data_IF_117371748861
#
_entry.id   IF_117371748861
#
_cell.length_a   1.000
_cell.length_b   1.000
_cell.length_c   1.000
_cell.angle_alpha   90.00
_cell.angle_beta   90.00
_cell.angle_gamma   90.00
#
_symmetry.space_group_name_H-M   'P 1'
#
loop_
_entity.id
_entity.type
_entity.pdbx_description
1 polymer ?
#
# COMPACT_ATOMS: atom_id res chain seq x y z
N UNK A 1 6.06 28.75 -1.13
CA UNK A 1 5.04 28.38 -2.14
C UNK A 1 4.25 27.16 -1.49
N UNK A 2 3.12 26.43 -1.05
CA UNK A 2 2.49 26.13 -0.43
C UNK A 2 2.18 24.20 -1.41
N UNK A 3 3.07 23.97 -1.60
CA UNK A 3 2.62 22.72 -2.78
C UNK A 3 1.92 21.55 -2.44
N UNK A 4 1.30 21.46 -1.07
CA UNK A 4 0.14 20.92 -0.78
C UNK A 4 -1.34 21.30 -0.76
N UNK A 5 -1.59 22.50 -1.35
CA UNK A 5 -2.83 22.56 -1.73
C UNK A 5 -3.64 21.82 -2.52
N UNK A 6 -4.46 21.26 -1.95
CA UNK A 6 -5.60 19.91 -2.71
C UNK A 6 -4.64 18.74 -3.21
N UNK A 7 -3.21 18.37 -2.76
CA UNK A 7 -3.26 16.97 -2.88
C UNK A 7 -2.72 16.16 -1.63
N UNK A 8 -2.74 14.93 -1.78
CA UNK A 8 -2.91 13.47 -0.60
C UNK A 8 -1.31 14.13 0.04
N UNK A 9 -1.02 14.33 0.87
CA UNK A 9 0.25 14.57 1.83
C UNK A 9 0.89 13.16 2.16
N UNK A 10 1.02 12.11 1.22
CA UNK A 10 1.41 10.46 1.06
C UNK A 10 2.17 10.07 0.59
N UNK A 11 3.52 9.46 0.77
CA UNK A 11 4.27 9.39 0.51
C UNK A 11 3.86 7.27 0.40
N UNK A 12 4.30 6.95 -1.12
CA UNK A 12 3.73 5.45 -0.66
C UNK A 12 5.60 4.54 -1.06
N UNK A 13 6.18 3.62 -0.51
CA UNK A 13 7.06 3.18 -0.87
C UNK A 13 7.02 1.40 -1.19
N UNK A 14 7.67 1.20 -2.02
CA UNK A 14 7.42 -0.41 -2.48
C UNK A 14 8.73 -0.67 -1.87
N UNK A 15 8.76 -1.48 -1.38
CA UNK A 15 9.89 -2.30 -0.79
C UNK A 15 10.42 -3.21 -1.13
N UNK A 16 9.77 -4.27 -1.89
CA UNK A 16 9.95 -4.87 -2.65
C UNK A 16 8.93 -5.92 -3.55
N UNK A 17 9.46 -6.71 -4.48
CA UNK A 17 8.26 -7.09 -5.18
C UNK A 17 7.87 -8.93 -5.18
N UNK A 18 8.88 -9.59 -4.30
CA UNK A 18 8.40 -10.72 -3.93
C UNK A 18 7.67 -10.59 -3.04
N UNK A 19 6.80 -11.58 -3.17
CA UNK A 19 5.40 -11.92 -2.59
C UNK A 19 5.11 -13.74 -1.88
N UNK A 20 4.93 -13.80 -0.92
CA UNK A 20 4.45 -15.59 -0.24
C UNK A 20 3.20 -15.66 -1.31
N UNK A 21 2.63 -15.01 -1.55
CA UNK A 21 0.95 -14.93 -2.33
C UNK A 21 1.11 -14.80 -4.22
N UNK A 22 0.45 -15.23 -4.77
CA UNK A 22 0.49 -14.37 -6.38
C UNK A 22 -1.60 -14.25 -6.58
N UNK A 23 -2.13 -13.39 -5.76
CA UNK A 23 -2.86 -12.40 -6.22
C UNK A 23 -3.47 -12.52 -7.75
N UNK A 24 -4.50 -13.04 -8.23
CA UNK A 24 -5.14 -12.16 -9.84
C UNK A 24 -5.23 -11.41 -9.91
N UNK A 25 -5.37 -10.06 -9.25
CA UNK A 25 -5.59 -9.04 -9.48
C UNK A 25 -4.23 -8.29 -9.21
N UNK A 26 -3.12 -8.69 -9.15
CA UNK A 26 -2.26 -7.90 -8.16
C UNK A 26 -1.31 -6.86 -9.44
N UNK A 27 -1.85 -5.42 -8.47
CA UNK A 27 -1.47 -4.82 -9.52
C UNK A 27 -0.22 -4.58 -9.81
N UNK A 28 0.91 -4.90 -8.90
CA UNK A 28 2.48 -4.83 -8.95
C UNK A 28 3.19 -6.20 -9.45
N UNK A 29 2.27 -7.17 -10.03
CA UNK A 29 2.33 -8.58 -10.29
C UNK A 29 3.68 -9.42 -9.73
N UNK A 30 3.38 -9.26 -8.03
CA UNK A 30 4.03 -9.57 -7.50
C UNK A 30 3.62 -11.33 -7.34
N UNK A 31 4.72 -12.03 -6.86
CA UNK A 31 4.46 -13.71 -6.72
C UNK A 31 5.72 -14.09 -5.80
N UNK A 32 5.81 -15.43 -5.50
CA UNK A 32 6.89 -16.24 -5.11
C UNK A 32 8.06 -16.66 -5.95
N UNK A 33 7.68 -16.07 -7.34
CA UNK A 33 9.18 -15.71 -8.36
C UNK A 33 9.04 -14.92 -9.03
N UNK A 34 8.60 -13.38 -8.12
CA UNK A 34 8.97 -12.02 -8.94
C UNK A 34 10.36 -11.71 -8.09
N UNK A 35 11.28 -11.30 -8.98
CA UNK A 35 12.43 -10.83 -8.45
C UNK A 35 12.32 -9.95 -7.17
N UNK A 36 13.31 -9.83 -6.14
CA UNK A 36 12.76 -8.95 -4.92
C UNK A 36 13.04 -7.70 -5.10
N UNK A 37 13.71 -7.01 -6.15
CA UNK A 37 14.03 -5.37 -6.13
C UNK A 37 13.69 -4.96 -5.15
N UNK A 38 14.47 -4.94 -4.08
CA UNK A 38 14.63 -4.14 -2.31
C UNK A 38 14.96 -2.84 -3.13
N UNK A 39 14.38 -1.75 -2.43
CA UNK A 39 14.25 -0.42 -1.99
C UNK A 39 15.97 -0.37 -1.11
N UNK A 40 16.02 -0.66 0.04
CA UNK A 40 17.06 -1.01 0.92
C UNK A 40 16.93 -0.10 1.69
N UNK A 41 17.13 -0.14 2.98
CA UNK A 41 17.08 0.91 4.11
C UNK A 41 17.73 2.45 4.09
N UNK A 42 18.99 2.36 3.52
CA UNK A 42 19.25 3.33 3.92
C UNK A 42 18.23 4.32 2.48
N UNK A 43 17.81 4.21 1.58
CA UNK A 43 16.93 5.03 0.71
C UNK A 43 15.94 5.32 1.19
N UNK A 44 15.03 4.38 2.14
CA UNK A 44 14.35 4.69 2.41
C UNK A 44 13.85 5.72 3.50
N UNK A 45 15.25 5.55 4.28
CA UNK A 45 15.81 6.52 6.00
C UNK A 45 15.72 7.90 4.45
N UNK A 46 16.31 8.10 3.52
CA UNK A 46 16.90 9.12 2.97
C UNK A 46 15.10 10.00 2.46
N UNK A 47 14.56 9.13 1.76
CA UNK A 47 13.04 9.05 1.36
C UNK A 47 11.72 9.93 2.29
N UNK A 48 12.10 9.03 3.76
CA UNK A 48 11.20 9.52 4.68
C UNK A 48 11.74 11.25 5.28
N UNK A 49 13.21 11.12 5.33
CA UNK A 49 13.74 12.56 5.56
C UNK A 49 13.06 13.93 4.54
N UNK A 50 13.32 13.29 3.33
CA UNK A 50 13.09 14.45 2.23
C UNK A 50 11.38 14.36 1.95
N UNK A 51 10.42 13.52 2.14
CA UNK A 51 8.80 13.36 2.77
C UNK A 51 8.76 14.69 3.88
N UNK A 52 9.35 14.36 4.85
CA UNK A 52 9.00 14.95 6.24
C UNK A 52 9.42 16.65 5.72
N UNK A 53 10.59 16.67 5.21
CA UNK A 53 10.92 18.32 4.38
C UNK A 53 10.04 18.80 3.61
N UNK A 54 9.49 17.97 2.81
CA UNK A 54 8.38 18.30 1.78
C UNK A 54 7.34 18.55 2.36
N UNK A 55 6.97 18.30 3.35
CA UNK A 55 5.79 18.87 3.98
C UNK A 55 4.33 17.10 3.92
N UNK A 56 5.08 15.82 3.69
CA UNK A 56 4.20 15.00 3.45
C UNK A 56 3.94 14.27 5.00
N UNK A 57 2.71 13.59 5.43
CA UNK A 57 1.96 13.74 6.55
C UNK A 57 1.90 12.38 6.70
N UNK A 58 2.15 11.46 5.72
CA UNK A 58 1.96 9.80 6.11
C UNK A 58 2.70 9.16 5.23
N UNK A 59 3.29 8.29 5.43
CA UNK A 59 4.63 7.11 4.53
C UNK A 59 3.83 5.72 4.89
N UNK A 60 3.44 5.20 3.34
CA UNK A 60 2.95 4.27 3.54
C UNK A 60 4.06 3.01 2.91
N UNK A 61 4.91 2.19 3.85
CA UNK A 61 5.24 0.79 3.11
C UNK A 61 4.34 -0.23 2.24
N UNK A 62 4.25 -0.52 1.12
CA UNK A 62 4.11 -1.53 0.45
C UNK A 62 5.01 -2.41 -0.29
N UNK A 63 4.61 -3.24 -1.13
CA UNK A 63 5.32 -4.43 -1.93
C UNK A 63 4.63 -5.31 -2.49
N UNK A 64 5.68 -6.75 -2.54
CA UNK A 64 5.31 -8.03 -2.82
C UNK A 64 4.52 -8.39 -1.41
N UNK A 65 5.27 -8.89 -0.55
CA UNK A 65 5.15 -8.86 0.76
C UNK A 65 6.30 -8.09 1.72
N UNK A 66 6.08 -6.57 2.48
CA UNK A 66 7.35 -6.32 3.32
C UNK A 66 7.47 -7.43 4.01
N UNK A 67 7.02 -8.13 4.74
CA UNK A 67 7.70 -8.54 5.88
C UNK A 67 8.57 -10.01 5.30
N UNK A 68 8.77 -10.25 4.20
CA UNK A 68 9.52 -10.90 3.34
C UNK A 68 11.27 -10.68 3.77
N UNK A 69 11.12 -8.93 4.03
CA UNK A 69 12.71 -8.02 4.04
C UNK A 69 12.59 -8.16 5.24
N UNK A 70 14.18 -8.36 6.01
CA UNK A 70 14.49 -8.38 7.32
C UNK A 70 14.51 -6.75 7.57
N UNK A 71 14.86 -5.71 7.03
CA UNK A 71 14.84 -4.25 6.62
C UNK A 71 13.70 -4.12 6.82
N UNK A 72 12.40 -4.12 6.94
CA UNK A 72 11.16 -3.50 7.17
C UNK A 72 10.97 -2.60 8.61
N UNK A 73 11.59 -3.82 9.12
CA UNK A 73 11.33 -3.67 11.03
C UNK A 73 12.29 -1.78 10.66
N UNK A 74 13.42 -1.91 10.26
CA UNK A 74 14.29 -0.79 10.93
C UNK A 74 13.70 0.84 10.12
N UNK A 75 12.88 0.39 8.67
CA UNK A 75 12.42 0.60 7.83
C UNK A 75 11.36 1.52 8.55
N UNK A 76 10.38 0.28 8.95
CA UNK A 76 9.24 1.06 9.96
C UNK A 76 9.58 1.89 11.35
N UNK A 77 10.93 1.47 12.00
CA UNK A 77 11.00 2.25 13.16
C UNK A 77 11.56 3.69 12.66
N UNK A 78 12.60 3.29 11.75
CA UNK A 78 12.67 5.11 11.10
C UNK A 78 11.89 6.16 10.86
N UNK A 79 11.12 5.49 10.52
CA UNK A 79 9.72 6.09 10.20
C UNK A 79 8.72 6.84 10.76
N UNK A 80 8.42 5.88 11.46
CA UNK A 80 7.15 6.21 12.55
C UNK A 80 7.68 7.31 13.64
N UNK A 81 9.23 6.76 13.86
CA UNK A 81 9.90 7.98 14.64
C UNK A 81 9.24 9.36 13.99
N UNK A 82 9.23 9.60 12.88
CA UNK A 82 9.14 11.23 12.28
C UNK A 82 7.50 11.39 11.59
N UNK A 83 6.72 10.28 11.47
CA UNK A 83 5.82 10.73 10.16
C UNK A 83 4.58 9.78 10.78
N UNK A 84 3.73 9.82 10.53
CA UNK A 84 2.85 8.39 10.59
C UNK A 84 2.22 7.60 9.48
N UNK A 85 3.19 6.19 10.02
CA UNK A 85 3.66 5.18 8.87
C UNK A 85 2.80 4.50 9.02
N UNK A 86 1.97 3.50 8.31
CA UNK A 86 1.45 2.75 8.03
C UNK A 86 2.07 1.36 7.47
N UNK A 87 2.15 0.18 7.28
CA UNK A 87 2.30 -0.74 6.36
C UNK A 87 1.27 -2.01 5.99
N UNK A 88 1.33 -2.12 4.36
CA UNK A 88 0.93 -2.69 3.72
C UNK A 88 0.80 -4.32 4.43
N UNK A 89 -0.41 -5.13 4.21
CA UNK A 89 0.24 -6.98 4.58
C UNK A 89 -0.95 -7.39 4.09
N UNK A 90 -0.38 -8.92 3.51
CA UNK A 90 -1.44 -10.09 3.49
C UNK A 90 -1.64 -10.52 4.93
N UNK A 91 -0.43 -10.09 6.08
CA UNK A 91 -0.58 -11.00 7.52
C UNK A 91 -0.31 -12.37 7.55
N UNK A 92 -0.19 -12.73 6.61
CA UNK A 92 0.08 -14.68 6.64
C UNK A 92 1.15 -14.91 6.77
N UNK A 93 2.01 -13.80 7.35
CA UNK A 93 3.74 -14.17 8.00
C UNK A 93 3.48 -13.51 9.11
N UNK A 94 2.83 -12.79 9.76
CA UNK A 94 2.53 -12.58 10.98
C UNK A 94 2.27 -13.25 12.36
N UNK A 95 3.48 -14.24 12.20
CA UNK A 95 3.47 -14.80 13.64
C UNK A 95 4.74 -15.20 14.35
N UNK A 96 5.27 -15.77 15.28
CA UNK A 96 6.27 -16.41 16.23
C UNK A 96 7.18 -14.45 16.23
N UNK A 97 8.69 -15.35 15.26
CA UNK A 97 9.30 -14.14 15.60
C UNK A 97 9.07 -12.62 14.63
N UNK A 98 8.83 -12.76 13.74
CA UNK A 98 8.17 -11.66 12.65
C UNK A 98 7.00 -10.79 13.17
N UNK A 99 6.25 -11.50 14.26
CA UNK A 99 5.11 -10.78 14.95
C UNK A 99 6.15 -9.70 16.37
N UNK A 100 7.07 -10.46 16.43
CA UNK A 100 7.52 -10.21 17.93
C UNK A 100 8.70 -9.18 17.09
N UNK A 101 9.66 -9.22 16.47
CA UNK A 101 9.95 -7.91 15.63
C UNK A 101 9.35 -6.37 15.34
N UNK A 102 8.07 -6.77 14.62
CA UNK A 102 6.95 -5.65 14.79
C UNK A 102 6.54 -4.99 16.23
N UNK A 103 6.29 -6.07 17.31
CA UNK A 103 5.87 -5.68 18.39
C UNK A 103 7.21 -5.10 19.02
N UNK A 104 8.35 -5.01 18.47
CA UNK A 104 9.58 -4.37 19.51
C UNK A 104 9.12 -3.11 19.21
N UNK A 105 8.95 -2.87 17.78
CA UNK A 105 9.20 -1.44 17.19
C UNK A 105 7.98 -0.33 17.23
N UNK A 106 7.24 -1.02 17.83
CA UNK A 106 5.31 -0.24 17.98
C UNK A 106 5.54 0.83 18.89
N UNK A 107 4.47 1.55 17.99
CA UNK A 107 4.77 3.09 18.71
C UNK A 107 3.62 4.15 18.14
N UNK A 108 3.15 4.80 19.11
CA UNK A 108 1.61 5.46 18.46
C UNK A 108 1.23 6.23 16.88
N UNK A 109 2.28 6.26 16.41
CA UNK A 109 2.52 6.74 14.51
C UNK A 109 2.96 5.42 13.88
N UNK A 110 2.50 4.29 14.55
CA UNK A 110 2.46 3.00 13.47
C UNK A 110 1.23 2.10 13.17
N UNK A 111 0.70 1.78 12.37
CA UNK A 111 -0.53 1.17 11.69
C UNK A 111 -0.22 0.22 10.73
N UNK A 112 -1.32 -0.67 11.18
CA UNK A 112 -1.02 -1.72 10.52
C UNK A 112 -2.29 -1.76 9.15
N UNK A 113 -1.83 -1.87 7.82
CA UNK A 113 -2.85 -2.56 6.69
C UNK A 113 -3.13 -3.44 6.39
N UNK A 114 -3.75 -4.35 6.91
CA UNK A 114 -4.29 -5.97 6.44
C UNK A 114 -5.21 -6.36 5.06
N UNK A 115 -4.70 -5.99 4.02
CA UNK A 115 -5.93 -7.25 2.96
C UNK A 115 -6.69 -8.40 3.00
N UNK A 116 -7.87 -7.78 3.06
CA UNK A 116 -8.69 -9.41 3.85
C UNK A 116 -10.28 -9.09 2.67
N UNK A 117 -9.73 -9.71 1.65
CA UNK A 117 -11.01 -10.16 0.65
C UNK A 117 -12.42 -10.57 0.78
N UNK A 118 -12.64 -10.95 1.99
CA UNK A 118 -14.06 -11.57 2.12
C UNK A 118 -14.30 -11.89 3.54
N UNK A 119 -15.37 -12.72 4.01
CA UNK A 119 -15.87 -12.96 5.48
C UNK A 119 -15.33 -14.13 5.73
N UNK A 120 -14.88 -14.69 4.50
CA UNK A 120 -15.06 -16.75 4.49
C UNK A 120 -14.05 -16.52 3.44
N UNK A 121 -13.36 -17.59 3.76
CA UNK A 121 -12.28 -18.67 3.29
C UNK A 121 -12.50 -18.60 1.84
N UNK A 122 -13.83 -18.68 1.24
CA UNK A 122 -14.61 -19.12 -0.28
C UNK A 122 -14.39 -17.40 -0.99
N UNK A 123 -14.68 -16.75 -0.34
CA UNK A 123 -14.51 -15.53 -1.21
C UNK A 123 -13.07 -14.82 -0.84
N UNK A 124 -12.39 -14.77 0.33
CA UNK A 124 -10.96 -14.17 0.33
C UNK A 124 -9.88 -15.04 -0.79
N UNK A 125 -9.89 -16.46 -0.51
CA UNK A 125 -9.12 -17.44 -1.05
C UNK A 125 -9.15 -17.32 -2.73
N UNK A 126 -10.61 -16.91 -3.12
CA UNK A 126 -10.46 -16.74 -4.78
C UNK A 126 -9.50 -16.31 -5.74
N UNK A 127 -9.12 -14.83 -5.03
CA UNK A 127 -7.71 -14.24 -6.06
C UNK A 127 -6.66 -14.66 -5.20
N UNK A 128 -6.75 -14.50 -3.62
CA UNK A 128 -5.84 -14.70 -3.14
C UNK A 128 -4.53 -15.85 -2.95
N UNK A 129 -5.35 -16.77 -3.30
CA UNK A 129 -4.66 -18.64 -3.04
C UNK A 129 -5.03 -18.98 -2.02
N UNK A 130 -5.59 -20.49 -2.25
CA UNK A 130 -5.88 -21.17 -1.20
C UNK A 130 -5.42 -21.68 0.22
N UNK A 131 -6.14 -21.35 1.37
CA UNK A 131 -5.40 -20.83 2.99
C UNK A 131 -4.72 -20.08 3.08
N UNK A 132 -5.36 -19.23 2.64
CA UNK A 132 -4.49 -17.45 2.62
C UNK A 132 -5.50 -16.52 3.80
N UNK A 133 -7.00 -17.20 3.70
CA UNK A 133 -7.84 -17.20 4.60
C UNK A 133 -7.58 -16.85 6.03
N UNK A 134 -7.54 -18.26 6.49
CA UNK A 134 -6.94 -18.91 7.88
C UNK A 134 -5.89 -18.37 8.07
N UNK A 135 -4.61 -17.73 7.62
CA UNK A 135 -3.70 -17.14 7.86
C UNK A 135 -3.51 -15.90 8.08
N UNK A 136 -4.16 -15.09 7.21
CA UNK A 136 -4.61 -13.73 7.39
C UNK A 136 -5.61 -13.12 8.95
N UNK A 137 -6.31 -14.34 9.10
CA UNK A 137 -7.03 -14.04 10.38
C UNK A 137 -6.17 -14.23 11.40
N UNK A 138 -5.83 -15.24 11.32
CA UNK A 138 -4.67 -15.38 12.57
C UNK A 138 -4.03 -14.56 12.57
N UNK A 139 -3.19 -13.45 11.46
CA UNK A 139 -2.39 -12.79 11.75
C UNK A 139 -2.85 -11.12 12.27
N UNK A 140 -4.18 -11.20 11.73
CA UNK A 140 -5.55 -10.01 12.37
C UNK A 140 -5.47 -10.35 13.98
N UNK A 141 -5.97 -11.36 13.98
CA UNK A 141 -6.00 -11.51 15.48
C UNK A 141 -4.70 -11.19 16.46
N UNK A 142 -3.29 -11.85 16.10
CA UNK A 142 -2.36 -11.67 16.65
C UNK A 142 -1.56 -10.14 16.31
N UNK A 143 -2.75 -9.33 15.55
CA UNK A 143 -2.01 -7.92 15.62
C UNK A 143 -2.80 -7.18 17.02
N UNK A 144 -4.32 -7.45 16.91
CA UNK A 144 -5.10 -7.38 17.43
C UNK A 144 -5.15 -7.28 19.30
N UNK A 145 -4.33 -8.78 19.78
CA UNK A 145 -4.18 -9.14 20.49
C UNK A 145 -2.79 -8.43 21.07
N UNK A 146 -2.13 -7.75 20.34
CA UNK A 146 -0.94 -6.79 20.56
C UNK A 146 -1.06 -5.33 20.58
N UNK A 147 -2.37 -4.77 20.46
CA UNK A 147 -3.11 -3.79 20.46
C UNK A 147 -2.68 -2.57 19.49
N UNK A 148 -2.20 -3.34 18.03
CA UNK A 148 -1.85 -2.79 16.83
C UNK A 148 -3.57 -1.90 16.66
N UNK A 149 -3.24 -0.87 15.93
CA UNK A 149 -4.00 0.15 15.08
C UNK A 149 -4.08 -0.92 13.52
N UNK A 150 -5.10 -1.46 13.61
CA UNK A 150 -5.00 -2.67 12.10
C UNK A 150 -6.42 -1.98 11.53
N UNK A 151 -6.08 -1.70 10.24
CA UNK A 151 -7.18 -1.02 9.21
C UNK A 151 -7.18 -2.70 8.24
N UNK A 152 -8.39 -2.30 7.48
CA UNK A 152 -8.45 -3.35 6.60
C UNK A 152 -8.71 -2.62 4.99
N UNK A 153 -8.28 -3.58 4.17
CA UNK A 153 -8.60 -3.34 2.60
C UNK A 153 -8.96 -4.72 2.13
N UNK A 154 -9.80 -3.75 1.09
CA UNK A 154 -10.40 -4.82 0.65
C UNK A 154 -10.76 -4.49 -1.06
N UNK A 155 -9.70 -5.36 -1.84
CA UNK A 155 -10.23 -5.36 -3.30
C UNK A 155 -11.40 -6.06 -3.85
N UNK A 156 -12.64 -5.07 -4.31
CA UNK A 156 -13.65 -5.52 -4.59
C UNK A 156 -13.74 -6.18 -6.17
N UNK A 157 -13.73 -7.89 -6.48
CA UNK A 157 -13.95 -8.55 -7.32
C UNK A 157 -15.50 -9.24 -7.22
N UNK A 158 -15.53 -9.76 -8.77
CA UNK A 158 -16.89 -10.35 -9.38
C UNK A 158 -17.20 -11.53 -7.75
N UNK A 159 -16.50 -12.18 -7.35
CA UNK A 159 -16.74 -13.29 -6.62
C UNK A 159 -16.69 -13.05 -5.25
N UNK A 160 -16.38 -11.55 -4.74
CA UNK A 160 -16.66 -11.15 -3.31
C UNK A 160 -17.88 -9.63 -3.54
N UNK A 161 -18.05 -9.37 -4.60
CA UNK A 161 -19.01 -7.75 -4.52
C UNK A 161 -20.18 -8.25 -3.99
N UNK A 162 -20.78 -9.45 -4.09
CA UNK A 162 -22.16 -10.00 -3.61
C UNK A 162 -22.33 -9.92 -2.04
N UNK A 163 -20.70 -10.29 -1.61
CA UNK A 163 -20.83 -10.83 -0.11
C UNK A 163 -20.06 -9.75 0.66
N UNK A 164 -20.15 -8.35 0.39
CA UNK A 164 -19.09 -7.22 1.01
C UNK A 164 -19.93 -7.34 2.54
N UNK A 165 -21.08 -7.53 2.50
CA UNK A 165 -22.03 -7.52 3.84
C UNK A 165 -21.59 -8.49 4.79
N UNK A 166 -21.03 -9.29 4.31
CA UNK A 166 -20.68 -10.50 5.25
C UNK A 166 -18.99 -10.14 5.54
N UNK A 167 -18.85 -9.43 4.48
CA UNK A 167 -17.18 -9.16 5.41
C UNK A 167 -17.42 -8.61 6.05
N UNK A 168 -18.27 -7.26 5.88
CA UNK A 168 -18.27 -6.13 7.00
C UNK A 168 -18.81 -6.52 8.31
N UNK A 169 -19.50 -7.26 8.22
CA UNK A 169 -20.40 -8.28 9.62
C UNK A 169 -19.24 -9.06 10.00
N UNK A 170 -18.04 -9.39 8.91
CA UNK A 170 -17.06 -10.44 9.83
C UNK A 170 -16.29 -9.11 10.34
N UNK A 171 -15.56 -8.39 10.02
CA UNK A 171 -14.80 -7.24 10.36
C UNK A 171 -15.17 -6.63 12.06
N UNK A 172 -16.97 -6.47 12.05
CA UNK A 172 -16.96 -5.99 12.95
C UNK A 172 -17.50 -6.47 14.23
N UNK A 173 -16.89 -8.41 14.25
CA UNK A 173 -16.73 -9.44 15.13
C UNK A 173 -15.46 -9.12 15.53
N UNK A 174 -14.50 -8.69 14.75
CA UNK A 174 -13.16 -8.21 15.24
C UNK A 174 -12.48 -7.20 15.80
N UNK A 175 -14.05 -5.98 16.01
CA UNK A 175 -13.76 -5.25 16.63
C UNK A 175 -13.12 -4.03 16.16
N UNK A 176 -13.19 -3.80 14.74
CA UNK A 176 -12.58 -2.98 13.73
C UNK A 176 -13.41 -2.21 13.29
N UNK A 177 -13.21 -1.10 13.52
CA UNK A 177 -14.32 0.60 13.27
C UNK A 177 -14.46 0.16 11.59
N UNK A 178 -15.61 0.94 11.44
CA UNK A 178 -16.11 1.02 9.78
C UNK A 178 -15.34 1.84 8.79
N UNK A 179 -15.11 3.18 9.75
CA UNK A 179 -13.59 3.74 9.36
C UNK A 179 -12.79 3.38 8.91
N UNK A 180 -12.22 2.40 9.55
CA UNK A 180 -10.98 1.66 9.29
C UNK A 180 -10.76 0.72 7.83
N UNK A 181 -11.99 0.41 7.74
CA UNK A 181 -12.16 -0.72 6.43
C UNK A 181 -12.52 0.15 5.46
N UNK A 182 -11.22 0.13 4.26
CA UNK A 182 -11.45 0.69 2.76
C UNK A 182 -11.85 -0.52 1.73
N UNK A 183 -13.45 -0.23 1.10
CA UNK A 183 -13.47 -1.15 -0.24
C UNK A 183 -13.03 -0.85 -1.34
N UNK A 184 -12.08 -1.26 -2.40
CA UNK A 184 -11.84 -0.59 -3.47
C UNK A 184 -11.94 -1.52 -4.42
N UNK A 185 -12.75 -0.70 -5.62
CA UNK A 185 -12.79 -1.96 -7.24
C UNK A 185 -11.61 -2.37 -7.79
N UNK A 186 -11.55 -3.81 -8.32
CA UNK A 186 -10.37 -4.03 -9.00
C UNK A 186 -9.69 -2.97 -10.02
N UNK A 187 -8.84 -2.69 -10.02
CA UNK A 187 -8.50 -2.04 -11.16
C UNK A 187 -7.59 -3.11 -12.23
N UNK A 188 -8.28 -2.53 -13.41
CA UNK A 188 -7.73 -3.32 -14.75
C UNK A 188 -6.49 -2.80 -15.08
N UNK A 189 -5.19 -3.69 -13.98
CA UNK A 189 -3.76 -3.31 -14.24
C UNK A 189 -3.04 -3.94 -14.11
N UNK A 190 -2.12 -4.60 -13.81
CA UNK A 190 -0.94 -5.85 -13.15
C UNK A 190 -1.24 -7.32 -14.19
N UNK A 191 -2.33 -7.18 -12.98
CA UNK A 191 -2.43 -8.98 -13.50
C UNK A 191 -3.94 -9.16 -13.42
N UNK A 192 -4.41 -8.22 -13.67
CA UNK A 192 -5.94 -7.93 -13.53
C UNK A 192 -6.71 -7.60 -14.97
N UNK A 193 -6.79 -8.58 -16.12
CA UNK A 193 -7.54 -7.75 -17.08
C UNK A 193 -9.13 -7.53 -17.26
N UNK A 194 -9.50 -7.44 -15.91
CA UNK A 194 -10.92 -6.99 -15.64
C UNK A 194 -10.59 -5.73 -14.70
N UNK A 195 -11.77 -4.90 -14.86
CA UNK A 195 -11.77 -3.92 -13.67
C UNK A 195 -11.97 -2.74 -13.93
N UNK A 196 -11.69 -1.57 -13.49
CA UNK A 196 -11.72 0.24 -13.77
C UNK A 196 -10.47 0.35 -13.90
N UNK A 197 -10.84 1.38 -15.53
CA UNK A 197 -9.13 1.60 -16.12
C UNK A 197 -9.30 2.30 -14.97
N UNK A 198 -8.04 2.34 -14.86
CA UNK A 198 -7.16 3.74 -14.30
C UNK A 198 -6.11 4.34 -14.33
N UNK A 199 -5.51 5.74 -14.64
CA UNK A 199 -4.62 6.23 -15.24
C UNK A 199 -4.25 7.46 -14.87
N UNK A 200 -3.22 8.56 -14.61
CA UNK A 200 -2.92 9.57 -14.47
C UNK A 200 -4.22 11.26 -14.78
N UNK A 201 -4.90 10.73 -15.59
CA UNK A 201 -6.09 11.50 -16.24
C UNK A 201 -7.24 11.52 -14.90
N UNK A 202 -7.41 10.15 -14.46
CA UNK A 202 -8.18 9.89 -13.68
C UNK A 202 -7.86 9.56 -11.91
N UNK A 203 -6.53 9.43 -11.64
CA UNK A 203 -6.40 9.34 -10.03
C UNK A 203 -5.71 10.60 -9.83
N UNK A 204 -6.02 11.02 -8.74
CA UNK A 204 -5.22 11.89 -8.15
C UNK A 204 -4.04 11.40 -7.54
N UNK A 205 -2.97 12.32 -7.58
CA UNK A 205 -1.29 11.19 -7.76
C UNK A 205 -1.20 11.22 -6.31
N UNK A 206 -0.90 10.05 -5.62
CA UNK A 206 -0.09 9.49 -4.49
C UNK A 206 1.05 9.48 -4.88
N UNK A 207 2.33 10.08 -4.25
CA UNK A 207 3.84 9.96 -4.88
C UNK A 207 4.21 9.05 -4.64
N UNK A 208 4.68 7.70 -5.16
CA UNK A 208 5.02 5.94 -5.19
C UNK A 208 6.14 6.27 -5.64
N UNK A 209 7.32 5.27 -4.82
CA UNK A 209 8.48 5.11 -5.11
C UNK A 209 9.07 3.70 -5.40
N UNK A 210 10.15 3.04 -5.81
CA UNK A 210 10.56 2.34 -5.93
C UNK A 210 11.89 2.25 -6.65
N UNK A 211 12.68 1.19 -6.73
CA UNK A 211 13.83 1.12 -7.37
C UNK A 211 14.41 1.50 -8.19
N UNK A 212 13.45 2.47 -9.31
CA UNK A 212 13.18 1.97 -11.00
C UNK A 212 13.22 3.79 -10.92
N UNK A 213 12.64 4.23 -9.64
CA UNK A 213 12.02 5.85 -9.74
C UNK A 213 10.81 6.15 -8.67
N UNK A 214 10.27 7.02 -9.36
CA UNK A 214 8.62 8.10 -8.68
C UNK A 214 7.70 7.76 -9.76
N UNK A 215 6.46 7.64 -9.27
CA UNK A 215 5.44 7.03 -10.19
C UNK A 215 4.18 7.85 -9.60
N UNK A 216 2.96 7.93 -10.12
CA UNK A 216 1.77 9.03 -9.92
C UNK A 216 1.10 8.45 -8.77
N UNK A 217 1.19 7.13 -8.53
CA UNK A 217 -0.04 6.05 -7.72
C UNK A 217 0.66 4.73 -7.26
N UNK A 218 0.21 4.28 -6.13
CA UNK A 218 0.37 3.16 -5.72
C UNK A 218 -0.01 2.23 -6.51
N UNK A 219 -1.24 2.66 -7.67
CA UNK A 219 -1.76 1.36 -8.24
C UNK A 219 -1.10 1.00 -9.45
N UNK A 220 -0.18 1.58 -9.64
CA UNK A 220 0.87 0.61 -10.90
C UNK A 220 2.13 1.63 -10.74
N UNK A 221 3.35 0.60 -11.24
CA UNK A 221 4.78 0.87 -11.67
C UNK A 221 4.92 1.02 -12.53
N UNK A 222 3.99 0.82 -13.79
CA UNK A 222 4.44 0.61 -15.23
C UNK A 222 4.56 2.18 -15.70
N UNK A 223 5.55 2.01 -16.96
CA UNK A 223 6.24 3.33 -17.23
C UNK A 223 4.86 4.52 -18.09
N UNK A 224 3.63 4.05 -18.23
CA UNK A 224 2.72 5.55 -18.11
C UNK A 224 2.09 6.09 -17.18
N UNK A 225 2.72 5.59 -16.01
CA UNK A 225 2.69 5.67 -14.39
C UNK A 225 3.96 6.56 -13.95
N UNK A 226 5.03 6.29 -14.61
CA UNK A 226 6.09 6.71 -14.56
C UNK A 226 6.10 8.35 -14.60
N UNK A 227 6.65 9.23 -13.19
CA UNK A 227 7.02 10.74 -13.05
C UNK A 227 8.39 11.15 -13.67
N UNK A 228 9.23 10.52 -12.85
CA UNK A 228 10.70 10.34 -13.14
C UNK A 228 11.36 8.97 -12.67
N UNK A 229 12.38 8.58 -13.43
CA UNK A 229 13.49 7.49 -13.49
C UNK A 229 14.51 7.84 -12.45
N UNK A 230 14.76 9.03 -11.33
CA UNK A 230 15.20 9.22 -10.36
C UNK A 230 14.35 9.45 -9.39
N UNK A 231 15.02 8.82 -8.59
CA UNK A 231 14.81 8.49 -7.08
C UNK A 231 14.62 10.20 -6.15
N UNK A 232 15.55 10.47 -6.34
CA UNK A 232 16.52 11.61 -5.84
C UNK A 232 16.67 12.93 -6.61
N UNK A 233 16.59 14.20 -6.53
CA UNK A 233 15.86 14.65 -5.04
C UNK A 233 14.22 14.69 -5.19
N UNK A 234 13.49 13.62 -4.30
CA UNK A 234 12.20 13.62 -4.06
C UNK A 234 11.31 15.23 -4.86
N UNK A 235 11.74 16.16 -4.51
CA UNK A 235 11.56 17.34 -4.79
C UNK A 235 11.32 17.76 -6.09
N UNK A 236 11.97 17.20 -6.75
CA UNK A 236 11.89 17.88 -8.36
C UNK A 236 11.29 16.27 -8.84
N UNK A 237 10.48 15.00 -8.66
CA UNK A 237 9.42 14.64 -9.10
C UNK A 237 8.23 14.82 -8.71
N UNK A 238 7.87 16.01 -7.24
CA UNK A 238 6.95 16.60 -6.96
C UNK A 238 6.52 17.50 -7.84
N UNK A 239 7.59 18.34 -7.94
CA UNK A 239 7.24 19.18 -9.28
C UNK A 239 7.35 18.72 -10.29
N UNK A 240 7.23 17.91 -10.73
CA UNK A 240 6.69 17.45 -11.85
C UNK A 240 5.34 17.33 -12.02
N UNK A 241 4.84 16.46 -10.96
CA UNK A 241 3.88 16.09 -10.47
C UNK A 241 2.69 17.55 -10.69
N UNK A 242 3.02 18.07 -9.85
CA UNK A 242 2.08 19.87 -10.50
C UNK A 242 2.42 20.21 -11.47
N UNK A 243 3.68 20.58 -12.30
CA UNK A 243 3.41 21.08 -13.55
C UNK A 243 2.11 20.56 -14.60
N UNK A 244 2.25 18.89 -14.15
CA UNK A 244 1.68 17.93 -15.15
C UNK A 244 -0.67 18.39 -14.55
N UNK A 245 -0.30 18.80 -13.60
CA UNK A 245 -1.87 19.11 -13.02
C UNK A 245 -2.65 20.50 -13.16
N UNK A 246 -1.42 21.12 -13.04
CA UNK A 246 -1.84 22.84 -13.67
C UNK A 246 -1.85 22.90 -15.25
N UNK A 247 -0.90 22.16 -15.85
CA UNK A 247 -0.62 22.16 -17.11
C UNK A 247 -2.26 21.34 -17.92
N UNK A 248 -2.93 20.61 -17.35
CA UNK A 248 -4.56 19.78 -17.76
C UNK A 248 -5.55 20.69 -16.96
N UNK A 249 -5.47 21.50 -15.79
CA UNK A 249 -6.40 22.48 -15.58
C UNK A 249 -6.41 23.55 -16.53
N UNK A 250 -5.59 24.13 -17.28
CA UNK A 250 -5.14 24.98 -18.33
C UNK A 250 -6.07 24.42 -20.08
N UNK A 251 -5.80 23.27 -19.79
CA UNK A 251 -6.80 22.59 -21.18
C UNK A 251 -8.11 22.71 -21.27
N UNK A 252 -8.52 22.13 -19.77
CA UNK A 252 -9.83 22.25 -19.56
C UNK A 252 -10.76 23.91 -20.33
N UNK A 253 -10.09 24.89 -19.58
CA UNK A 253 -10.81 26.06 -20.15
C UNK A 253 -10.98 26.72 -21.42
N UNK A 254 -10.62 26.14 -21.98
CA UNK A 254 -10.39 26.62 -23.15
C UNK A 254 -11.34 25.48 -24.31
N UNK A 255 -12.43 24.60 -23.74
CA UNK A 255 -13.41 24.01 -24.39
C UNK A 255 -14.86 24.55 -24.16
#
# INVERSE_FOLDING_TARGET
MNWTEGLPRKLWLYTNYDCNLRCAYCVARSSPHAPRRALGLDTAQKLVDEAVALGFEQVFFTGGEPFLIDDIYAMLAYASARVETTVLTNATLLSGTRLNKLTEIANDHLSVYVSLDGGSAEHHDAYRGKGSWDKTVAGIRALLDRGFPVHLGTTEHPTNSAHLEELCAFHRTLGIREEHHIIRPVAKRGSSADGIVMNKCNLVPEITVNVDGVFWHPISTDLDMQVSDQIFPLAAAVEQVQEQLNGDGSRKTMK
#
